data_IF_683243436768
#
_entry.id   IF_683243436768
#
_cell.length_a   1.000
_cell.length_b   1.000
_cell.length_c   1.000
_cell.angle_alpha   90.00
_cell.angle_beta   90.00
_cell.angle_gamma   90.00
#
_symmetry.space_group_name_H-M   'P 1'
#
loop_
_entity.id
_entity.type
_entity.pdbx_description
1 polymer ?
#
# COMPACT_ATOMS: atom_id res chain seq x y z
N UNK A 1 -4.78 -8.86 -9.61
CA UNK A 1 -4.08 -7.47 -9.24
C UNK A 1 -2.85 -6.90 -10.47
N UNK A 2 -2.87 -5.66 -10.83
CA UNK A 2 -1.99 -5.25 -12.15
C UNK A 2 -0.35 -4.56 -10.97
N UNK A 3 0.64 -5.57 -12.25
CA UNK A 3 1.75 -4.98 -11.47
C UNK A 3 2.74 -4.08 -12.72
N UNK A 4 3.37 -3.10 -12.37
CA UNK A 4 4.05 -2.13 -12.93
C UNK A 4 5.61 -2.62 -12.87
N UNK A 5 5.89 -2.16 -14.31
CA UNK A 5 7.58 -2.98 -14.75
C UNK A 5 8.40 -1.79 -13.82
N UNK A 6 7.66 -0.32 -13.96
CA UNK A 6 8.13 0.97 -13.47
C UNK A 6 7.88 1.76 -12.56
N UNK A 7 8.23 2.88 -11.55
CA UNK A 7 7.85 3.75 -10.96
C UNK A 7 7.24 4.81 -12.23
N UNK A 8 7.62 4.45 -13.23
CA UNK A 8 6.99 5.79 -14.13
C UNK A 8 5.66 5.51 -14.39
N UNK A 9 5.72 3.70 -15.07
CA UNK A 9 4.57 3.50 -15.17
C UNK A 9 2.84 3.11 -14.50
N UNK A 10 3.27 3.24 -13.39
CA UNK A 10 2.89 3.19 -12.24
C UNK A 10 2.35 4.51 -11.78
N UNK A 11 3.10 6.08 -11.90
CA UNK A 11 2.63 7.22 -11.80
C UNK A 11 1.55 7.80 -13.04
N UNK A 12 1.98 7.43 -14.19
CA UNK A 12 1.22 7.16 -15.55
C UNK A 12 -0.22 6.99 -15.22
N UNK A 13 -0.09 5.60 -14.55
CA UNK A 13 -1.55 4.99 -14.70
C UNK A 13 -2.52 5.53 -13.38
N UNK A 14 -1.80 5.98 -12.63
CA UNK A 14 -2.10 6.90 -11.34
C UNK A 14 -3.12 8.17 -12.19
N UNK A 15 -1.75 8.62 -12.75
CA UNK A 15 -2.38 9.92 -13.47
C UNK A 15 -3.79 9.72 -14.87
N UNK A 16 -3.37 8.65 -15.02
CA UNK A 16 -4.52 7.90 -15.76
C UNK A 16 -5.43 8.31 -14.98
N UNK A 17 -5.91 7.67 -13.90
CA UNK A 17 -6.94 7.37 -13.10
C UNK A 17 -7.73 8.50 -12.65
N UNK A 18 -6.56 9.85 -12.36
CA UNK A 18 -7.14 10.67 -11.77
C UNK A 18 -7.72 11.52 -12.95
N UNK A 19 -7.15 11.90 -14.17
CA UNK A 19 -7.95 12.23 -15.08
C UNK A 19 -8.96 11.64 -15.70
N UNK A 20 -9.47 11.02 -15.75
CA UNK A 20 -11.10 9.67 -15.97
C UNK A 20 -11.65 10.01 -14.96
N UNK A 21 -11.57 10.54 -14.00
CA UNK A 21 -12.26 10.45 -12.74
C UNK A 21 -13.61 11.53 -13.39
N UNK A 22 -14.85 10.91 -13.44
CA UNK A 22 -15.83 11.54 -14.04
C UNK A 22 -15.85 13.55 -13.94
N UNK A 23 -16.02 14.71 -14.50
CA UNK A 23 -16.23 15.90 -14.71
C UNK A 23 -17.80 15.99 -13.69
N UNK A 24 -17.86 15.48 -12.52
CA UNK A 24 -18.94 15.93 -11.51
C UNK A 24 -18.69 17.38 -11.60
N UNK A 25 -18.67 18.19 -12.05
CA UNK A 25 -18.73 19.44 -11.91
C UNK A 25 -19.56 20.20 -12.89
N UNK A 26 -20.18 20.79 -12.00
CA UNK A 26 -21.27 21.78 -12.18
C UNK A 26 -20.62 22.91 -11.56
N UNK A 27 -21.20 24.42 -12.32
CA UNK A 27 -19.71 25.54 -11.79
C UNK A 27 -20.18 26.28 -11.07
N UNK A 28 -21.23 25.90 -10.25
CA UNK A 28 -21.22 26.93 -8.80
C UNK A 28 -21.60 26.06 -7.37
N UNK A 29 -20.17 25.63 -7.13
CA UNK A 29 -19.62 25.30 -5.57
C UNK A 29 -18.51 25.21 -5.19
N UNK A 30 -18.12 26.04 -4.23
CA UNK A 30 -16.49 26.00 -3.29
C UNK A 30 -16.11 25.28 -3.38
N UNK A 31 -16.96 23.15 -3.18
CA UNK A 31 -16.77 22.42 -2.56
C UNK A 31 -16.11 22.26 -3.66
N UNK A 32 -16.24 22.43 -5.13
CA UNK A 32 -15.45 20.84 -6.07
C UNK A 32 -13.71 21.36 -6.17
N UNK A 33 -13.42 22.46 -5.39
CA UNK A 33 -11.72 22.52 -5.45
C UNK A 33 -11.31 21.47 -4.20
N UNK A 34 -11.97 21.61 -3.04
CA UNK A 34 -11.68 20.74 -2.05
C UNK A 34 -11.59 19.24 -2.52
N UNK A 35 -12.16 18.49 -2.98
CA UNK A 35 -12.19 17.22 -3.39
C UNK A 35 -11.20 17.04 -4.52
N UNK A 36 -11.01 18.00 -5.64
CA UNK A 36 -9.69 18.06 -6.38
C UNK A 36 -8.39 18.06 -5.87
N UNK A 37 -8.53 18.94 -4.72
CA UNK A 37 -7.50 19.03 -3.48
C UNK A 37 -6.79 18.07 -2.90
N UNK A 38 -7.92 16.67 -2.27
CA UNK A 38 -7.88 15.50 -1.30
C UNK A 38 -7.42 14.48 -2.72
N UNK A 39 -7.98 14.51 -4.07
CA UNK A 39 -7.41 13.79 -4.84
C UNK A 39 -6.11 13.72 -5.29
N UNK A 40 -5.26 15.20 -5.67
CA UNK A 40 -4.16 15.38 -5.61
C UNK A 40 -2.90 14.49 -4.37
N UNK A 41 -3.77 15.37 -3.25
CA UNK A 41 -2.58 14.85 -1.94
C UNK A 41 -2.44 12.98 -1.81
N UNK A 42 -3.79 12.64 -2.33
CA UNK A 42 -3.73 11.10 -2.51
C UNK A 42 -3.06 10.56 -3.35
N UNK A 43 -2.73 11.22 -4.39
CA UNK A 43 -1.94 10.53 -5.70
C UNK A 43 -0.18 11.29 -5.44
N UNK A 44 -0.10 12.32 -4.34
CA UNK A 44 1.23 12.47 -4.38
C UNK A 44 1.90 11.67 -3.17
N UNK A 45 0.68 11.39 -2.24
CA UNK A 45 1.34 10.36 -1.26
C UNK A 45 1.56 9.00 -2.21
N UNK A 46 0.36 8.24 -2.97
CA UNK A 46 0.91 7.25 -3.57
C UNK A 46 2.13 7.32 -4.67
N UNK A 47 2.28 8.20 -5.03
CA UNK A 47 4.11 8.73 -5.50
C UNK A 47 5.30 8.13 -4.67
N UNK A 48 5.02 9.49 -3.43
CA UNK A 48 6.01 9.08 -2.52
C UNK A 48 6.04 7.56 -1.81
N UNK A 49 4.94 6.89 -1.51
CA UNK A 49 5.41 5.48 -1.03
C UNK A 49 5.79 4.72 -2.07
N UNK A 50 5.35 4.77 -3.21
CA UNK A 50 5.68 4.12 -4.66
C UNK A 50 7.75 4.17 -4.63
N UNK A 51 7.97 5.62 -4.55
CA UNK A 51 8.93 5.92 -4.29
C UNK A 51 10.05 5.36 -3.48
N UNK A 52 9.40 5.02 -2.14
CA UNK A 52 10.34 4.43 -0.37
C UNK A 52 10.14 3.07 -0.55
N UNK A 53 9.39 2.21 -1.81
CA UNK A 53 9.37 1.03 -1.82
C UNK A 53 9.49 0.76 -3.22
N UNK A 54 10.21 1.41 -3.97
CA UNK A 54 10.93 1.02 -4.84
C UNK A 54 12.16 0.24 -4.91
N UNK A 55 12.60 -0.05 -4.04
CA UNK A 55 14.00 -0.89 -4.04
C UNK A 55 13.31 -2.76 -3.42
N UNK A 56 11.78 -2.76 -3.21
CA UNK A 56 11.56 -3.54 -2.43
C UNK A 56 10.21 -4.58 -4.07
N UNK A 57 9.96 -3.53 -4.48
CA UNK A 57 8.48 -3.43 -5.82
C UNK A 57 8.96 -3.52 -7.10
N UNK A 58 9.96 -3.35 -7.11
CA UNK A 58 10.08 -3.28 -8.77
C UNK A 58 11.97 -3.96 -9.10
N UNK A 59 12.87 -4.54 -7.89
CA UNK A 59 13.16 -5.56 -8.46
C UNK A 59 12.66 -6.50 -8.28
N UNK A 60 13.45 -7.76 -9.43
CA UNK A 60 13.28 -8.92 -9.19
C UNK A 60 13.73 -10.32 -8.20
N UNK A 61 13.21 -9.59 -6.90
CA UNK A 61 13.51 -10.64 -6.09
C UNK A 61 12.99 -12.60 -5.89
N UNK A 62 14.07 -13.04 -5.77
CA UNK A 62 13.24 -14.49 -5.54
C UNK A 62 13.82 -15.21 -4.17
N UNK A 63 12.85 -15.58 -3.00
CA UNK A 63 13.26 -15.68 -1.62
C UNK A 63 12.16 -17.40 -1.89
N UNK A 64 13.28 -18.03 -1.51
CA UNK A 64 12.67 -19.28 -0.74
C UNK A 64 12.49 -19.46 0.47
N UNK A 65 11.41 -19.98 0.77
CA UNK A 65 10.71 -20.05 2.09
C UNK A 65 10.26 -21.57 2.24
N UNK A 66 11.26 -22.82 1.50
CA UNK A 66 10.86 -23.98 1.57
C UNK A 66 11.23 -24.76 3.08
N UNK A 67 11.97 -23.80 3.31
CA UNK A 67 12.58 -24.63 4.94
C UNK A 67 11.34 -23.95 6.06
N UNK A 68 10.78 -22.83 6.01
CA UNK A 68 9.53 -21.98 6.58
C UNK A 68 8.50 -23.03 6.04
N UNK A 69 8.35 -23.36 4.98
CA UNK A 69 7.07 -24.29 4.65
C UNK A 69 7.12 -25.51 5.33
N UNK A 70 8.85 -26.21 5.20
CA UNK A 70 8.52 -27.73 6.13
C UNK A 70 8.53 -27.52 7.84
N UNK A 71 8.89 -25.86 8.03
CA UNK A 71 8.53 -26.23 9.89
C UNK A 71 7.10 -25.90 9.90
N UNK A 72 6.55 -25.25 9.06
CA UNK A 72 4.84 -24.93 9.23
C UNK A 72 4.05 -26.15 9.15
N UNK A 73 4.27 -27.00 8.52
CA UNK A 73 3.83 -28.81 7.98
C UNK A 73 4.21 -29.47 9.42
N UNK A 74 5.43 -29.23 9.99
CA UNK A 74 5.76 -29.98 10.98
C UNK A 74 5.41 -29.77 12.34
N UNK A 75 4.88 -28.67 12.13
CA UNK A 75 3.95 -27.84 13.67
C UNK A 75 2.74 -28.89 13.87
N UNK A 76 2.72 -28.81 15.23
CA UNK A 76 0.94 -28.92 15.93
C UNK A 76 0.44 -27.91 15.94
N UNK A 77 -1.76 -28.34 15.80
CA UNK A 77 -1.90 -27.15 15.69
C UNK A 77 -2.59 -26.14 16.35
N UNK A 78 -1.87 -26.76 17.62
CA UNK A 78 -1.13 -26.15 18.87
C UNK A 78 -0.17 -24.77 18.41
N UNK A 79 0.71 -25.38 17.89
CA UNK A 79 1.87 -24.52 18.02
C UNK A 79 1.36 -23.20 16.71
N UNK A 80 0.71 -24.23 15.46
CA UNK A 80 0.01 -22.96 14.74
C UNK A 80 -0.66 -21.58 15.31
N UNK A 81 -1.18 -22.29 15.84
CA UNK A 81 -2.14 -21.05 16.75
C UNK A 81 -1.79 -19.99 17.79
N UNK A 82 -0.27 -20.46 18.35
CA UNK A 82 0.67 -19.93 19.38
C UNK A 82 1.60 -18.92 18.53
N UNK A 83 1.99 -19.60 17.59
CA UNK A 83 3.30 -19.18 17.02
C UNK A 83 2.83 -17.83 15.45
N UNK A 84 1.91 -18.61 15.05
CA UNK A 84 1.53 -17.08 13.66
C UNK A 84 1.87 -17.32 12.44
N UNK A 85 3.24 -18.27 12.10
CA UNK A 85 4.33 -18.45 11.51
C UNK A 85 3.61 -18.45 9.91
N UNK A 86 2.44 -18.84 9.41
CA UNK A 86 2.01 -18.68 8.29
C UNK A 86 1.42 -17.11 7.96
N UNK A 87 2.38 -16.71 7.17
CA UNK A 87 2.07 -15.44 5.96
C UNK A 87 0.80 -15.08 5.61
N UNK A 88 0.49 -16.66 5.05
CA UNK A 88 -1.27 -16.50 4.72
C UNK A 88 -2.39 -16.28 5.35
N UNK A 89 -1.90 -16.38 6.34
CA UNK A 89 -3.29 -16.31 7.27
C UNK A 89 -3.50 -14.63 7.67
N UNK A 90 -2.43 -13.92 7.33
CA UNK A 90 -2.26 -11.90 7.14
C UNK A 90 -3.53 -11.86 6.42
N UNK A 91 -4.53 -11.38 6.56
CA UNK A 91 -5.19 -9.94 5.97
C UNK A 91 -4.78 -9.18 5.54
N UNK A 92 -3.72 -9.32 4.64
CA UNK A 92 -3.08 -8.34 3.94
C UNK A 92 -3.26 -6.94 3.42
N UNK A 93 -4.27 -6.90 2.92
CA UNK A 93 -5.15 -4.96 2.77
C UNK A 93 -5.05 -4.55 4.21
N UNK A 94 -5.95 -5.47 5.02
CA UNK A 94 -6.01 -4.13 6.71
C UNK A 94 -4.82 -4.11 6.74
N UNK A 95 -3.64 -5.12 7.14
CA UNK A 95 -2.06 -4.93 7.34
C UNK A 95 -1.31 -3.76 7.05
N UNK A 96 -1.95 -3.99 5.63
CA UNK A 96 -0.81 -2.68 4.93
C UNK A 96 -1.44 -1.17 5.02
N UNK A 97 -2.21 -1.45 5.14
CA UNK A 97 -3.61 0.08 5.18
C UNK A 97 -3.76 0.80 5.94
N UNK A 98 -3.85 -0.31 7.40
CA UNK A 98 -4.01 -0.16 8.50
C UNK A 98 -3.31 -0.15 9.88
N UNK A 99 -1.87 -0.88 9.79
CA UNK A 99 -0.83 -1.22 10.66
C UNK A 99 0.66 -1.05 9.42
N UNK A 100 0.19 -0.96 8.49
CA UNK A 100 1.43 -1.24 7.70
C UNK A 100 2.47 0.56 7.61
N UNK A 101 1.60 1.20 6.88
CA UNK A 101 1.81 2.45 6.49
C UNK A 101 1.81 3.50 7.15
N UNK A 102 0.53 3.09 8.12
CA UNK A 102 0.72 3.67 9.12
C UNK A 102 1.52 3.57 10.08
N UNK A 103 2.27 2.75 10.62
CA UNK A 103 3.33 2.65 11.58
C UNK A 103 5.09 3.35 10.58
N UNK A 104 4.76 2.79 9.24
CA UNK A 104 6.16 3.06 8.87
C UNK A 104 6.03 4.93 9.11
N UNK A 105 4.71 5.69 8.76
CA UNK A 105 4.79 6.88 8.75
C UNK A 105 5.19 7.69 10.03
N UNK A 106 4.88 7.13 11.34
CA UNK A 106 4.95 7.44 12.55
C UNK A 106 6.43 7.16 13.14
N UNK A 107 7.11 5.92 12.75
CA UNK A 107 8.02 5.49 13.76
C UNK A 107 9.25 5.16 12.89
N UNK A 108 9.15 5.00 11.47
CA UNK A 108 10.30 5.32 10.50
C UNK A 108 10.70 6.71 9.59
N UNK A 109 9.45 7.39 9.21
CA UNK A 109 9.84 8.33 8.67
C UNK A 109 8.98 10.14 9.99
N UNK A 110 9.04 9.40 10.99
CA UNK A 110 8.69 10.54 11.58
C UNK A 110 7.61 11.94 11.54
N UNK A 111 6.92 11.20 10.54
CA UNK A 111 5.85 12.41 9.81
C UNK A 111 4.81 12.98 11.12
N UNK A 112 5.18 13.90 10.92
CA UNK A 112 4.02 14.91 12.07
C UNK A 112 2.64 15.14 11.93
N UNK A 113 1.71 14.45 12.75
CA UNK A 113 0.34 14.83 12.31
C UNK A 113 -0.71 14.02 11.77
N UNK A 114 -0.50 12.43 11.86
CA UNK A 114 -1.55 11.32 10.97
C UNK A 114 -2.54 10.70 11.77
N UNK A 115 -3.45 11.61 11.73
CA UNK A 115 -4.89 11.09 11.54
C UNK A 115 -4.98 9.81 10.94
N UNK A 116 -5.53 8.52 11.38
CA UNK A 116 -6.21 7.35 10.93
C UNK A 116 -6.74 7.72 8.85
N UNK A 117 -6.50 7.80 8.35
CA UNK A 117 -7.31 8.35 6.78
C UNK A 117 -8.64 7.31 6.48
#
# INVERSE_FOLDING_TARGET
MKFFDSVQDFSAQLWKQVANLPNQVSPTSTVSNTKLFKIIKVKEQAEYLGAIYLPYNFQNYWFDDSNVQGLIKSMSEEEKKKFGCDVKSIEWKDYIVNVHIPGLRRHILKEKGFSKM
#
